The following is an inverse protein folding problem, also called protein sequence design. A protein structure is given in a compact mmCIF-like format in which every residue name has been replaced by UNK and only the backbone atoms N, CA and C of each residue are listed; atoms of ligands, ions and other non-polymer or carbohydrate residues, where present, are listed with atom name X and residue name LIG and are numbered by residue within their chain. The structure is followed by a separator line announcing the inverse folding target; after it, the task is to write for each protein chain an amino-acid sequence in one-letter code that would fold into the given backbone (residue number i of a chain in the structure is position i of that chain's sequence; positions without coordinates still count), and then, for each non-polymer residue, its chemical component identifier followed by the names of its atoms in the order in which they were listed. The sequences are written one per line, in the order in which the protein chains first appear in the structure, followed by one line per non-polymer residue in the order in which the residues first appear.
data_IF_212094091279
#
_entry.id   IF_212094091279
#
_cell.length_a   1.000
_cell.length_b   1.000
_cell.length_c   1.000
_cell.angle_alpha   90.00
_cell.angle_beta   90.00
_cell.angle_gamma   90.00
#
_symmetry.space_group_name_H-M   'P 1'
#
loop_
_entity.id
_entity.type
_entity.pdbx_description
1 polymer ?
#
# COMPACT_ATOMS: atom_id res chain seq x y z
N UNK A 1 6.41 -7.54 -0.07
CA UNK A 1 6.06 -6.22 0.40
C UNK A 1 7.44 -6.20 1.37
N UNK A 2 7.71 -4.70 1.06
CA UNK A 2 8.98 -4.12 1.54
C UNK A 2 8.90 -2.28 1.58
N UNK A 3 10.22 -1.87 2.01
CA UNK A 3 10.74 -0.68 1.06
C UNK A 3 11.48 -0.77 0.26
N UNK A 4 11.16 -0.48 -0.30
CA UNK A 4 11.52 -0.35 -2.22
C UNK A 4 12.85 0.21 -1.98
N UNK A 5 12.93 2.00 -1.40
CA UNK A 5 13.78 2.16 -1.18
C UNK A 5 14.91 1.49 -0.81
N UNK A 6 14.63 1.37 0.72
CA UNK A 6 16.10 0.77 1.62
C UNK A 6 16.32 -0.54 0.72
N UNK A 7 15.58 -1.11 -0.33
CA UNK A 7 16.37 -2.61 -0.96
C UNK A 7 17.01 -2.01 -1.93
N UNK A 8 16.58 -1.04 -2.56
CA UNK A 8 17.36 -0.24 -3.45
C UNK A 8 19.17 0.44 -3.06
N UNK A 9 18.66 0.76 -2.32
CA UNK A 9 20.00 1.86 -1.26
C UNK A 9 20.67 0.79 -0.73
N UNK A 10 20.42 -0.40 -0.45
CA UNK A 10 21.20 -1.26 0.53
C UNK A 10 21.33 -1.08 2.34
N UNK A 11 19.87 0.03 2.46
CA UNK A 11 20.10 0.74 3.61
C UNK A 11 18.90 0.15 4.66
N UNK A 12 19.18 0.74 5.87
CA UNK A 12 18.10 0.49 7.08
C UNK A 12 16.51 1.19 6.31
N UNK A 13 15.77 0.59 6.67
CA UNK A 13 14.09 1.09 6.35
C UNK A 13 13.71 1.98 7.83
N UNK A 14 13.18 3.31 7.10
CA UNK A 14 12.68 4.45 7.76
C UNK A 14 10.89 3.81 8.35
N UNK A 15 10.77 2.59 7.55
CA UNK A 15 9.77 2.19 8.02
C UNK A 15 9.76 0.74 8.77
N UNK A 16 8.37 0.37 9.35
CA UNK A 16 7.98 -0.72 10.04
C UNK A 16 7.60 -1.53 9.19
N UNK A 17 6.97 -2.84 8.85
CA UNK A 17 6.12 -3.82 8.26
C UNK A 17 5.63 -4.56 9.49
N UNK A 18 4.36 -4.73 9.57
CA UNK A 18 4.02 -5.87 10.55
C UNK A 18 2.89 -6.19 9.99
N UNK A 19 2.69 -7.54 10.69
CA UNK A 19 1.83 -8.47 9.93
C UNK A 19 0.14 -7.93 10.90
N UNK A 20 -0.71 -7.48 10.17
CA UNK A 20 -1.90 -7.28 10.59
C UNK A 20 -2.51 -8.77 11.03
N UNK A 21 -2.55 -10.09 10.73
CA UNK A 21 -3.22 -11.02 10.75
C UNK A 21 -1.73 -11.89 10.16
N UNK A 22 -2.11 -13.47 11.00
CA UNK A 22 -1.11 -14.63 10.90
C UNK A 22 -1.01 -14.57 9.36
N UNK A 23 -0.15 -14.78 8.45
CA UNK A 23 0.14 -14.68 7.44
C UNK A 23 1.34 -15.45 6.79
N UNK A 24 1.60 -16.12 5.60
CA UNK A 24 2.86 -16.78 5.05
C UNK A 24 3.44 -16.11 3.88
N UNK A 25 4.47 -15.47 4.27
CA UNK A 25 5.60 -14.92 3.32
C UNK A 25 6.83 -15.33 2.74
N UNK A 26 7.02 -15.38 1.49
CA UNK A 26 7.95 -15.48 0.78
C UNK A 26 8.86 -14.72 0.56
N UNK A 27 10.07 -14.78 0.66
CA UNK A 27 11.04 -13.39 0.82
C UNK A 27 11.99 -13.83 -0.08
N UNK A 28 12.69 -13.27 -0.69
CA UNK A 28 13.54 -13.08 -2.30
C UNK A 28 14.47 -12.07 -1.56
N UNK A 29 15.61 -11.74 -1.74
CA UNK A 29 16.58 -10.95 -1.61
C UNK A 29 17.00 -10.33 -2.61
N UNK A 30 16.84 -8.78 -2.98
CA UNK A 30 16.48 -7.55 -4.11
C UNK A 30 18.10 -7.90 -4.75
N UNK A 31 19.42 -8.32 -4.21
CA UNK A 31 20.17 -8.75 -4.71
C UNK A 31 20.15 -9.51 -6.12
N UNK A 32 19.42 -11.01 -5.47
CA UNK A 32 18.85 -11.80 -6.27
C UNK A 32 18.21 -11.85 -7.44
N UNK A 33 16.85 -10.86 -7.04
CA UNK A 33 15.79 -10.81 -7.59
C UNK A 33 16.35 -9.72 -9.15
N UNK A 34 17.38 -8.74 -8.81
CA UNK A 34 18.08 -7.87 -9.69
C UNK A 34 19.01 -8.80 -10.79
N UNK A 35 19.27 -9.65 -10.48
CA UNK A 35 20.30 -10.64 -11.07
C UNK A 35 19.00 -11.46 -12.11
N UNK A 36 18.53 -12.08 -11.44
CA UNK A 36 17.15 -12.66 -12.68
C UNK A 36 16.50 -11.53 -13.35
N UNK A 37 16.18 -10.54 -13.05
CA UNK A 37 15.74 -9.50 -13.81
C UNK A 37 16.70 -9.22 -15.11
N UNK A 38 17.75 -9.02 -15.08
CA UNK A 38 18.65 -9.13 -15.80
C UNK A 38 19.30 -10.04 -16.54
N UNK A 39 18.86 -11.31 -15.66
CA UNK A 39 19.25 -13.01 -16.74
C UNK A 39 17.89 -13.16 -17.47
N UNK A 40 17.00 -12.97 -17.11
CA UNK A 40 15.64 -13.53 -17.73
C UNK A 40 15.00 -12.18 -18.50
N UNK A 41 14.59 -12.34 -19.65
CA UNK A 41 13.99 -11.38 -20.09
C UNK A 41 12.32 -11.10 -19.97
N UNK A 42 11.75 -12.58 -19.35
CA UNK A 42 10.48 -12.81 -18.93
C UNK A 42 10.00 -11.83 -17.64
N UNK A 43 11.30 -12.04 -16.92
CA UNK A 43 11.07 -11.39 -15.44
C UNK A 43 11.27 -10.17 -15.45
N UNK A 44 11.95 -9.46 -16.62
CA UNK A 44 12.64 -8.36 -16.19
C UNK A 44 10.98 -7.20 -16.83
N UNK A 45 10.58 -8.18 -18.14
CA UNK A 45 8.93 -7.63 -18.68
C UNK A 45 8.09 -7.31 -17.98
N UNK A 46 7.97 -8.84 -16.89
CA UNK A 46 7.21 -8.51 -15.78
C UNK A 46 7.48 -7.58 -14.28
N UNK A 47 8.41 -7.31 -14.76
CA UNK A 47 8.86 -6.04 -13.52
C UNK A 47 9.02 -4.75 -13.79
N UNK A 48 9.14 -5.02 -15.06
CA UNK A 48 8.81 -2.94 -15.93
C UNK A 48 6.85 -3.10 -15.83
N UNK A 49 6.48 -3.85 -15.87
CA UNK A 49 4.94 -4.16 -15.80
C UNK A 49 4.36 -3.75 -13.93
N UNK A 50 5.06 -4.58 -13.59
CA UNK A 50 4.80 -3.96 -11.72
C UNK A 50 5.22 -3.03 -11.77
N UNK A 51 6.17 -2.40 -11.79
CA UNK A 51 6.63 -0.74 -11.79
C UNK A 51 5.76 0.36 -12.21
N UNK A 52 5.20 -0.46 -13.23
CA UNK A 52 4.14 0.35 -14.06
C UNK A 52 3.25 0.63 -13.10
N UNK A 53 2.52 -0.53 -12.94
CA UNK A 53 1.58 -0.74 -12.10
C UNK A 53 1.55 -0.34 -10.80
N UNK A 54 2.56 -0.58 -9.74
CA UNK A 54 2.46 -0.74 -8.55
C UNK A 54 3.02 0.95 -8.00
N UNK A 55 4.25 1.55 -9.01
CA UNK A 55 4.89 3.06 -8.44
C UNK A 55 4.20 3.68 -9.24
N UNK A 56 3.95 3.81 -10.47
CA UNK A 56 3.58 4.65 -11.15
C UNK A 56 1.80 5.04 -11.30
N UNK A 57 1.05 4.06 -11.89
CA UNK A 57 -0.36 4.06 -11.76
C UNK A 57 -0.75 4.83 -10.68
N UNK A 58 -1.11 3.45 -9.65
CA UNK A 58 -1.43 3.26 -8.17
C UNK A 58 -1.10 4.46 -7.32
N UNK A 59 0.31 4.66 -7.60
CA UNK A 59 0.69 6.05 -6.68
C UNK A 59 0.29 7.42 -7.12
N UNK A 60 -0.18 7.55 -8.17
CA UNK A 60 -0.02 8.80 -8.73
C UNK A 60 -1.64 9.01 -9.00
N UNK A 61 -2.51 7.85 -8.26
CA UNK A 61 -3.93 7.84 -8.33
C UNK A 61 -4.47 7.84 -6.70
N UNK A 62 -3.39 7.54 -6.45
CA UNK A 62 -3.23 7.89 -5.06
C UNK A 62 -3.41 8.96 -4.58
N UNK A 63 -2.42 9.60 -4.75
CA UNK A 63 -2.06 10.87 -4.65
C UNK A 63 -3.19 11.81 -5.52
N UNK A 64 -3.37 11.84 -6.48
CA UNK A 64 -4.72 12.53 -6.98
C UNK A 64 -5.84 12.86 -6.25
N UNK A 65 -6.22 11.17 -5.16
CA UNK A 65 -7.33 10.99 -4.64
C UNK A 65 -7.36 11.95 -3.20
N UNK A 66 -6.25 11.78 -2.20
CA UNK A 66 -6.25 12.85 -1.53
C UNK A 66 -5.70 14.33 -1.64
N UNK A 67 -5.80 14.83 -2.61
CA UNK A 67 -5.87 15.90 -3.16
C UNK A 67 -7.44 16.45 -3.24
N UNK A 68 -7.83 15.49 -4.46
CA UNK A 68 -9.24 15.74 -5.01
C UNK A 68 -10.84 15.38 -4.55
N UNK A 69 -10.59 14.22 -3.68
CA UNK A 69 -11.40 13.31 -2.97
C UNK A 69 -12.07 14.13 -1.82
N UNK A 70 -13.21 13.70 -1.37
CA UNK A 70 -13.33 13.97 0.09
C UNK A 70 -12.72 12.77 0.85
N UNK A 71 -13.01 13.01 2.29
CA UNK A 71 -12.86 11.75 3.18
C UNK A 71 -13.78 10.66 2.87
N UNK A 72 -14.95 11.11 2.91
CA UNK A 72 -15.79 9.87 2.71
C UNK A 72 -15.64 9.32 1.23
N UNK A 73 -15.58 9.82 0.06
CA UNK A 73 -14.98 9.33 -1.08
C UNK A 73 -13.62 7.94 -0.63
N UNK A 74 -12.80 8.85 -0.22
CA UNK A 74 -11.53 7.73 0.20
C UNK A 74 -12.10 6.54 1.10
N UNK A 75 -12.90 6.86 2.09
CA UNK A 75 -12.95 5.76 2.73
C UNK A 75 -14.44 4.53 2.01
N UNK A 76 -15.19 5.16 1.60
CA UNK A 76 -15.85 3.83 0.58
C UNK A 76 -15.10 3.36 -0.63
N UNK A 77 -14.04 4.22 -1.36
CA UNK A 77 -12.78 3.30 -2.10
C UNK A 77 -12.32 2.28 -1.43
N UNK A 78 -11.57 3.03 0.09
CA UNK A 78 -11.03 1.50 1.14
C UNK A 78 -11.92 0.94 1.02
N UNK A 79 -13.25 0.95 1.50
CA UNK A 79 -14.21 -0.60 1.68
C UNK A 79 -14.81 -1.27 0.80
N UNK A 80 -14.70 -0.64 -0.40
CA UNK A 80 -14.73 -1.61 -1.79
C UNK A 80 -13.77 -2.37 -2.26
N UNK A 81 -12.44 -1.60 -1.69
CA UNK A 81 -11.10 -2.61 -2.08
C UNK A 81 -10.81 -3.48 -1.31
N UNK A 82 -11.13 -3.21 0.19
CA UNK A 82 -10.59 -4.11 1.23
C UNK A 82 -12.02 -4.22 2.21
N UNK A 83 -12.68 -5.49 1.60
CA UNK A 83 -13.55 -6.07 2.12
C UNK A 83 -13.16 -6.28 3.34
N UNK A 84 -14.56 -5.91 4.37
CA UNK A 84 -13.75 -6.39 6.27
C UNK A 84 -12.64 -5.59 6.24
N UNK A 85 -12.25 -4.33 6.47
CA UNK A 85 -10.58 -4.43 6.73
C UNK A 85 -10.94 -3.72 8.06
N UNK A 86 -11.77 -3.21 8.45
CA UNK A 86 -11.94 -2.48 9.94
C UNK A 86 -12.16 -3.79 11.17
N UNK A 87 -12.04 -4.72 10.66
CA UNK A 87 -11.95 -6.46 11.38
C UNK A 87 -10.72 -6.47 11.73
N UNK A 88 -9.76 -6.15 10.94
CA UNK A 88 -8.81 -6.29 11.12
C UNK A 88 -7.37 -5.29 11.35
N UNK A 89 -8.01 -4.24 11.09
CA UNK A 89 -6.89 -2.46 11.18
C UNK A 89 -7.80 -1.82 11.76
N UNK A 90 -7.02 -1.70 12.95
CA UNK A 90 -7.90 -0.54 13.40
C UNK A 90 -8.12 1.09 13.19
N UNK A 91 -9.12 1.83 13.61
CA UNK A 91 -9.51 2.78 13.14
C UNK A 91 -8.73 3.65 13.11
N UNK A 92 -7.55 4.15 13.99
CA UNK A 92 -6.68 4.99 13.93
C UNK A 92 -5.57 4.90 12.71
N UNK A 93 -5.20 2.88 12.82
CA UNK A 93 -4.40 3.23 10.83
C UNK A 93 -5.49 3.68 9.93
N UNK A 94 -6.72 3.41 9.70
CA UNK A 94 -7.62 3.23 8.57
C UNK A 94 -7.31 4.89 8.78
N UNK A 95 -7.69 5.83 9.57
CA UNK A 95 -7.84 7.69 9.56
C UNK A 95 -6.34 7.62 9.02
N UNK A 96 -4.79 7.03 9.78
CA UNK A 96 -3.87 7.60 8.99
C UNK A 96 -4.11 7.18 7.45
N UNK A 97 -4.33 5.73 6.89
CA UNK A 97 -4.26 5.43 5.53
C UNK A 97 -5.21 6.47 4.77
N UNK A 98 -6.57 7.35 5.49
CA UNK A 98 -6.90 8.10 4.38
C UNK A 98 -6.32 9.63 4.62
N UNK A 99 -5.42 9.79 5.81
CA UNK A 99 -5.07 11.32 5.77
C UNK A 99 -6.00 11.51 6.58
N UNK A 100 -6.67 11.42 7.45
CA UNK A 100 -8.02 12.48 8.13
C UNK A 100 -7.32 11.48 9.96
N UNK A 101 -7.83 12.60 10.60
CA UNK A 101 -8.16 12.59 12.07
C UNK A 101 -8.82 10.83 12.68
N UNK A 102 -8.77 10.32 13.39
CA UNK A 102 -9.61 9.41 14.28
C UNK A 102 -11.61 9.85 14.78
N UNK A 103 -11.29 11.04 14.37
CA UNK A 103 -12.21 12.02 14.98
C UNK A 103 -13.01 11.91 13.98
N UNK A 104 -13.03 12.73 12.92
CA UNK A 104 -13.03 12.55 11.66
C UNK A 104 -13.56 11.40 10.74
N UNK A 105 -12.63 10.27 10.95
CA UNK A 105 -13.36 8.84 10.34
C UNK A 105 -14.57 8.67 11.70
N UNK A 106 -14.85 8.53 12.44
CA UNK A 106 -16.00 8.18 12.97
C UNK A 106 -16.98 9.16 12.98
N UNK A 107 -17.20 10.72 12.39
CA UNK A 107 -18.18 10.95 12.21
C UNK A 107 -18.68 10.84 10.50
N UNK A 108 -17.46 10.55 9.71
CA UNK A 108 -18.31 9.34 8.48
C UNK A 108 -19.16 8.26 8.84
N UNK A 109 -18.47 7.68 9.46
CA UNK A 109 -18.84 6.31 9.99
C UNK A 109 -20.86 6.86 10.31
N UNK A 110 -20.28 7.22 11.33
CA UNK A 110 -21.89 7.70 11.87
C UNK A 110 -22.79 8.24 10.78
N UNK A 111 -22.68 9.23 9.83
CA UNK A 111 -23.49 9.79 8.43
C UNK A 111 -23.74 8.54 7.88
N UNK A 112 -22.90 7.37 7.73
CA UNK A 112 -23.74 5.51 6.57
C UNK A 112 -24.44 5.24 7.06
N UNK A 113 -25.10 5.05 8.81
CA UNK A 113 -25.48 4.46 9.17
C UNK A 113 -26.91 5.23 9.75
#
# INVERSE_FOLDING_TARGET
VGSTVSSILQSPSNFTIKAATDCEVLCMPYIKLKELIFEVDDIKSFYIKYLEKNWIIDKEEREASLVMDSAEIRYENLLLKCKNIEQHISLKEIASHLGITPTQLSRIRKNKI
#
